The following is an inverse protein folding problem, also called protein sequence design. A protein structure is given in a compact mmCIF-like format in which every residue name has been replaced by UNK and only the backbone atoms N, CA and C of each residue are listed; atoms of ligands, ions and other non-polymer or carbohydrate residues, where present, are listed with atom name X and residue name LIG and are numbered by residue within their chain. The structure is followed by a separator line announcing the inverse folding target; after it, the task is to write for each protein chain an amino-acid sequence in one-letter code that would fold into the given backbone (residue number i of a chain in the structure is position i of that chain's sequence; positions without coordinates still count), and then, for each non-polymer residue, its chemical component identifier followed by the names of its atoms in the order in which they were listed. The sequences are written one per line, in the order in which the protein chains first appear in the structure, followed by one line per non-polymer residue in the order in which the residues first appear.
data_IF_710279620039
#
_entry.id   IF_710279620039
#
_cell.length_a   1.000
_cell.length_b   1.000
_cell.length_c   1.000
_cell.angle_alpha   90.00
_cell.angle_beta   90.00
_cell.angle_gamma   90.00
#
_symmetry.space_group_name_H-M   'P 1'
#
loop_
_entity.id
_entity.type
_entity.pdbx_description
1 polymer ?
#
# COMPACT_ATOMS: atom_id res chain seq x y z
N UNK A 1 -7.54 15.05 -6.87
CA UNK A 1 -6.90 14.51 -6.43
C UNK A 1 -6.27 13.92 -4.95
N UNK A 2 -7.61 14.28 -4.29
CA UNK A 2 -7.30 13.73 -2.52
C UNK A 2 -7.56 11.77 -3.03
N UNK A 3 -8.38 11.74 -3.54
CA UNK A 3 -8.79 10.52 -3.74
C UNK A 3 -7.62 9.39 -3.97
N UNK A 4 -6.72 9.69 -4.70
CA UNK A 4 -5.37 9.03 -4.61
C UNK A 4 -4.28 9.12 -3.42
N UNK A 5 -4.34 9.83 -2.77
CA UNK A 5 -3.56 10.02 -1.07
C UNK A 5 -4.28 8.79 -0.82
N UNK A 6 -6.19 8.48 -0.22
CA UNK A 6 -6.75 7.93 0.02
C UNK A 6 -6.09 6.03 0.10
N UNK A 7 -6.00 6.26 -1.07
CA UNK A 7 -5.75 4.83 -1.34
C UNK A 7 -4.17 4.49 -1.03
N UNK A 8 -2.46 5.45 -1.18
CA UNK A 8 -1.42 5.35 -0.18
C UNK A 8 -1.64 4.67 1.17
N UNK A 9 -2.74 6.05 1.65
CA UNK A 9 -2.62 5.84 3.09
C UNK A 9 -3.06 4.66 3.63
N UNK A 10 -4.54 3.95 3.28
CA UNK A 10 -5.36 2.49 3.31
C UNK A 10 -4.09 1.36 3.53
N UNK A 11 -3.31 1.42 2.17
CA UNK A 11 -2.45 0.55 1.90
C UNK A 11 -1.67 0.24 2.96
N UNK A 12 -0.78 1.52 3.75
CA UNK A 12 0.38 1.10 4.24
C UNK A 12 -0.29 1.29 5.85
N UNK A 13 -1.96 1.03 5.90
CA UNK A 13 -2.64 0.52 7.22
C UNK A 13 -2.94 -0.87 7.27
N UNK A 14 -2.80 -1.56 6.18
CA UNK A 14 -2.75 -2.78 5.36
C UNK A 14 -1.71 -3.29 5.84
N UNK A 15 -0.76 -2.74 5.21
CA UNK A 15 0.72 -3.70 5.79
C UNK A 15 1.12 -3.48 6.92
N UNK A 16 0.39 -2.43 7.69
CA UNK A 16 0.64 -1.93 9.14
C UNK A 16 0.34 -3.10 9.81
N UNK A 17 -1.15 -3.54 9.75
CA UNK A 17 -1.78 -4.86 9.93
C UNK A 17 -1.16 -6.20 9.96
N UNK A 18 -0.41 -6.25 8.54
CA UNK A 18 0.50 -7.46 8.53
C UNK A 18 1.93 -7.57 9.15
N UNK A 19 2.59 -6.43 9.24
CA UNK A 19 4.56 -6.42 9.10
C UNK A 19 4.46 -5.71 10.80
N UNK A 20 3.64 -5.13 11.38
CA UNK A 20 3.36 -3.68 12.28
C UNK A 20 4.28 -2.44 11.68
N UNK A 21 5.32 -2.07 12.29
CA UNK A 21 6.05 -0.59 12.28
C UNK A 21 6.72 -1.18 10.36
N UNK A 22 7.29 -2.28 10.36
CA UNK A 22 7.98 -2.27 9.04
C UNK A 22 7.07 -2.35 8.08
N UNK A 23 6.08 -2.53 8.24
CA UNK A 23 5.05 -2.58 6.55
C UNK A 23 4.73 -1.70 6.60
N UNK A 24 4.41 -0.23 7.11
CA UNK A 24 4.00 1.02 6.81
C UNK A 24 4.81 1.38 5.93
N UNK A 25 6.23 1.23 5.10
CA UNK A 25 6.72 2.26 4.35
C UNK A 25 6.86 1.84 3.25
N UNK A 26 7.34 0.13 3.04
CA UNK A 26 6.83 -0.64 1.57
C UNK A 26 4.95 -0.43 1.17
N UNK A 27 4.33 -0.59 2.23
CA UNK A 27 2.66 -0.66 1.74
C UNK A 27 2.48 0.41 1.27
N UNK A 28 2.66 1.92 2.21
CA UNK A 28 2.79 2.86 1.49
C UNK A 28 3.51 2.91 -0.12
N UNK A 29 4.89 2.61 -0.07
CA UNK A 29 4.65 2.92 -1.44
C UNK A 29 4.26 2.13 -2.62
N UNK A 30 3.73 0.85 -2.49
CA UNK A 30 2.85 -0.17 -3.19
C UNK A 30 1.86 1.06 -3.62
N UNK A 31 0.76 1.26 -2.62
CA UNK A 31 -0.53 1.69 -2.71
C UNK A 31 -0.20 2.94 -3.27
N UNK A 32 0.91 4.12 -3.71
CA UNK A 32 1.34 4.94 -4.19
C UNK A 32 1.58 4.72 -5.73
N UNK A 33 2.65 3.67 -5.60
CA UNK A 33 3.00 3.17 -7.10
C UNK A 33 1.43 2.55 -8.01
N UNK A 34 0.56 1.55 -6.94
CA UNK A 34 -0.62 1.28 -8.00
C UNK A 34 -1.42 2.61 -8.51
N UNK A 35 -1.54 3.89 -7.80
CA UNK A 35 -2.47 5.09 -8.36
C UNK A 35 -1.58 5.69 -9.33
N UNK A 36 -0.15 5.34 -9.45
CA UNK A 36 0.72 6.05 -10.78
C UNK A 36 0.72 5.27 -11.67
N UNK A 37 0.32 4.11 -11.78
CA UNK A 37 0.41 3.33 -12.62
C UNK A 37 -1.26 3.14 -13.21
N UNK A 38 -2.01 3.78 -12.90
CA UNK A 38 -3.44 3.92 -12.68
C UNK A 38 -3.96 2.27 -13.00
N UNK A 39 -3.36 1.47 -12.09
CA UNK A 39 -4.04 -0.10 -11.74
C UNK A 39 -4.72 -0.43 -11.08
N UNK A 40 -5.52 0.62 -10.21
CA UNK A 40 -6.45 0.74 -9.15
C UNK A 40 -5.94 0.19 -7.68
N UNK A 41 -6.96 0.35 -6.74
CA UNK A 41 -6.62 -0.20 -5.61
C UNK A 41 -6.61 -2.00 -5.32
N UNK A 42 -6.90 -2.75 -6.58
CA UNK A 42 -6.44 -4.22 -6.14
C UNK A 42 -4.91 -4.29 -6.71
N UNK A 43 -4.41 -3.68 -7.37
CA UNK A 43 -3.18 -3.70 -7.45
C UNK A 43 -1.90 -3.31 -6.50
N UNK A 44 -2.56 -2.46 -5.65
CA UNK A 44 -2.10 -1.56 -4.11
C UNK A 44 -2.33 -3.03 -3.15
N UNK A 45 -3.71 -3.43 -2.99
CA UNK A 45 -3.65 -4.76 -2.31
C UNK A 45 -2.88 -5.97 -2.09
N UNK A 46 -2.30 -6.32 -3.29
CA UNK A 46 -1.54 -7.46 -3.72
C UNK A 46 0.15 -6.94 -3.42
N UNK A 47 0.38 -5.72 -3.38
CA UNK A 47 1.65 -5.33 -3.22
C UNK A 47 1.63 -4.78 -1.72
N UNK A 48 0.18 -4.58 -1.14
CA UNK A 48 0.33 -4.34 0.61
C UNK A 48 0.57 -5.83 1.14
N UNK A 49 0.00 -6.91 0.48
CA UNK A 49 0.50 -7.96 1.05
C UNK A 49 1.86 -8.99 0.76
N UNK A 50 2.37 -8.11 -0.34
CA UNK A 50 3.73 -8.74 -0.70
C UNK A 50 4.89 -7.47 0.11
N UNK A 51 4.43 -6.82 0.63
CA UNK A 51 4.99 -6.00 1.64
C UNK A 51 4.97 -5.93 3.09
N UNK A 52 3.99 -6.81 3.67
CA UNK A 52 3.41 -7.08 5.23
C UNK A 52 4.81 -8.71 5.19
N UNK A 53 4.41 -9.52 3.50
CA UNK A 53 5.78 -10.49 4.31
C UNK A 53 7.23 -10.54 3.58
N UNK A 54 7.63 -9.11 3.04
CA UNK A 54 8.71 -9.47 2.78
C UNK A 54 9.55 -7.50 4.13
N UNK A 55 8.14 -7.13 4.83
CA UNK A 55 9.03 -6.31 5.40
C UNK A 55 9.31 -6.64 6.68
#
# INVERSE_FOLDING_TARGET
MSMQFIVAALSGYIAFAIAGRSGIAPGFIGGAVSVFVGAGFLVGLVTDLLSGTLA
#
